data_IF_852457738680
#
_entry.id   IF_852457738680
#
_cell.length_a   1.000
_cell.length_b   1.000
_cell.length_c   1.000
_cell.angle_alpha   90.00
_cell.angle_beta   90.00
_cell.angle_gamma   90.00
#
_symmetry.space_group_name_H-M   'P 1'
#
loop_
_entity.id
_entity.type
_entity.pdbx_description
1 polymer ?
#
# COMPACT_ATOMS: atom_id res chain seq x y z
N UNK A 1 -31.27 -40.65 5.60
CA UNK A 1 -30.11 -40.33 5.74
C UNK A 1 -29.28 -40.11 4.54
N UNK A 2 -29.03 -38.50 4.43
CA UNK A 2 -28.21 -38.36 3.08
C UNK A 2 -27.52 -37.38 3.66
N UNK A 3 -26.16 -37.49 3.76
CA UNK A 3 -25.29 -36.73 4.11
C UNK A 3 -24.79 -35.45 3.20
N UNK A 4 -25.29 -33.92 3.07
CA UNK A 4 -24.44 -33.54 2.53
C UNK A 4 -23.21 -32.67 2.47
N UNK A 5 -22.24 -33.34 1.87
CA UNK A 5 -20.76 -33.13 1.92
C UNK A 5 -20.53 -31.67 1.90
N UNK A 6 -20.34 -30.54 3.04
CA UNK A 6 -19.84 -29.24 2.44
C UNK A 6 -18.04 -29.31 2.47
N UNK A 7 -18.06 -28.82 1.11
CA UNK A 7 -16.64 -29.00 0.64
C UNK A 7 -15.54 -27.66 1.44
N UNK A 8 -15.77 -27.84 2.97
CA UNK A 8 -15.01 -27.59 3.66
C UNK A 8 -13.59 -26.75 3.02
N UNK A 9 -13.06 -26.26 1.72
CA UNK A 9 -12.24 -25.75 1.38
C UNK A 9 -11.90 -24.77 0.47
N UNK A 10 -13.08 -23.80 0.17
CA UNK A 10 -13.22 -22.90 -0.83
C UNK A 10 -13.70 -21.59 -0.28
N UNK A 11 -14.44 -21.85 0.84
CA UNK A 11 -14.68 -20.89 1.91
C UNK A 11 -13.15 -19.54 2.52
N UNK A 12 -12.72 -20.00 2.79
CA UNK A 12 -11.15 -19.39 3.50
C UNK A 12 -10.48 -18.54 2.44
N UNK A 13 -10.38 -19.24 0.88
CA UNK A 13 -9.43 -18.76 0.35
C UNK A 13 -10.28 -17.26 -0.34
N UNK A 14 -11.15 -17.20 -0.67
CA UNK A 14 -12.28 -16.22 -1.10
C UNK A 14 -12.73 -15.40 -0.27
N UNK A 15 -12.84 -15.56 1.06
CA UNK A 15 -12.94 -14.67 1.96
C UNK A 15 -11.39 -13.81 2.57
N UNK A 16 -10.21 -14.72 2.46
CA UNK A 16 -9.03 -14.02 2.63
C UNK A 16 -8.47 -13.22 1.46
N UNK A 17 -8.64 -13.72 0.16
CA UNK A 17 -9.11 -12.59 -1.12
C UNK A 17 -9.57 -11.65 -1.01
N UNK A 18 -10.72 -11.45 -0.77
CA UNK A 18 -11.69 -10.30 -0.88
C UNK A 18 -11.14 -9.33 0.85
N UNK A 19 -10.75 -9.85 1.98
CA UNK A 19 -10.47 -9.53 2.87
C UNK A 19 -9.01 -8.56 2.42
N UNK A 20 -8.37 -9.12 1.46
CA UNK A 20 -6.44 -8.59 1.43
C UNK A 20 -6.73 -7.97 0.39
N UNK A 21 -8.05 -7.75 -0.51
CA UNK A 21 -8.08 -6.58 -1.72
C UNK A 21 -8.84 -5.33 -0.50
N UNK A 22 -9.33 -5.51 0.23
CA UNK A 22 -9.96 -4.36 0.79
C UNK A 22 -8.99 -3.80 1.94
N UNK A 23 -8.52 -4.11 2.29
CA UNK A 23 -6.95 -3.70 2.89
C UNK A 23 -6.28 -2.91 2.34
N UNK A 24 -5.98 -3.71 1.25
CA UNK A 24 -5.03 -3.10 0.25
C UNK A 24 -5.56 -1.62 -0.47
N UNK A 25 -6.73 -1.43 -0.59
CA UNK A 25 -7.36 -0.29 -1.22
C UNK A 25 -7.51 0.75 0.09
N UNK A 26 -7.68 0.42 1.12
CA UNK A 26 -7.91 1.01 2.28
C UNK A 26 -6.15 1.80 2.34
N UNK A 27 -5.43 0.73 2.29
CA UNK A 27 -3.80 1.39 2.37
C UNK A 27 -3.22 2.16 1.21
N UNK A 28 -4.03 2.27 0.04
CA UNK A 28 -3.89 2.87 -1.54
C UNK A 28 -4.52 4.61 -0.53
N UNK A 29 -5.72 4.41 -0.46
CA UNK A 29 -6.31 6.08 0.43
C UNK A 29 -5.64 6.67 1.55
N UNK A 30 -5.36 5.52 2.54
CA UNK A 30 -4.13 6.42 3.65
C UNK A 30 -2.72 6.70 3.13
N UNK A 31 -2.31 5.70 2.28
CA UNK A 31 -1.14 6.14 1.65
C UNK A 31 -1.49 8.15 0.77
N UNK A 32 -1.91 8.08 0.03
CA UNK A 32 -2.67 9.33 -0.33
C UNK A 32 -2.66 10.54 0.49
N UNK A 33 -3.54 10.22 1.79
CA UNK A 33 -3.54 11.04 2.70
C UNK A 33 -1.89 11.53 3.57
N UNK A 34 -1.33 10.70 3.78
CA UNK A 34 -0.05 11.27 4.16
C UNK A 34 0.87 11.25 3.32
N UNK A 35 0.68 11.28 1.77
CA UNK A 35 1.54 12.00 0.79
C UNK A 35 1.26 13.24 0.61
N UNK A 36 0.11 13.31 0.86
CA UNK A 36 -0.47 14.90 0.99
C UNK A 36 -0.26 15.91 2.01
N UNK A 37 0.20 15.13 3.52
CA UNK A 37 0.52 15.50 4.71
C UNK A 37 1.61 16.29 5.03
N UNK A 38 2.58 15.60 4.47
CA UNK A 38 3.98 15.49 3.75
C UNK A 38 4.10 16.01 2.49
N UNK A 39 3.53 17.15 1.90
CA UNK A 39 3.35 17.36 0.76
C UNK A 39 5.24 18.60 0.20
N UNK A 40 5.50 18.77 1.46
CA UNK A 40 7.01 19.85 1.07
C UNK A 40 7.53 19.04 1.67
N UNK A 41 8.49 18.39 0.84
CA UNK A 41 9.55 17.69 0.88
C UNK A 41 11.04 18.53 0.58
N UNK A 42 12.36 17.81 1.15
CA UNK A 42 13.52 18.48 0.57
C UNK A 42 13.76 18.53 -0.54
N UNK A 43 14.64 19.74 -0.94
CA UNK A 43 15.31 19.83 -2.43
C UNK A 43 15.68 18.50 -2.84
N UNK A 44 15.74 17.94 -4.35
CA UNK A 44 15.37 16.87 -5.19
C UNK A 44 14.95 15.45 -4.60
N UNK A 45 14.04 16.06 -3.51
CA UNK A 45 12.77 14.77 -3.33
C UNK A 45 11.77 14.72 -4.07
N UNK A 46 11.75 13.41 -4.74
CA UNK A 46 10.20 12.87 -5.31
C UNK A 46 9.63 12.08 -5.09
N UNK A 47 8.33 12.17 -4.91
CA UNK A 47 7.12 11.19 -4.33
C UNK A 47 6.14 10.64 -5.32
N UNK A 48 6.46 9.35 -5.93
CA UNK A 48 5.73 8.90 -7.03
C UNK A 48 4.70 7.74 -6.42
N UNK A 49 3.38 8.00 -7.14
CA UNK A 49 2.51 7.22 -6.32
C UNK A 49 2.12 6.23 -7.68
N UNK A 50 2.15 4.97 -8.28
CA UNK A 50 2.00 4.12 -9.34
C UNK A 50 0.63 2.91 -9.52
N UNK A 51 -0.26 3.47 -9.97
CA UNK A 51 -1.36 2.31 -9.76
C UNK A 51 -1.18 1.60 -10.44
N UNK A 52 -1.19 -0.02 -9.95
CA UNK A 52 -0.47 -1.59 -10.57
C UNK A 52 -0.90 -2.49 -10.54
N UNK A 53 -2.30 -2.34 -10.14
CA UNK A 53 -3.43 -3.64 -10.56
C UNK A 53 -4.76 -2.98 -10.80
N UNK A 54 -5.38 -3.89 -11.47
CA UNK A 54 -7.19 -4.18 -11.40
C UNK A 54 -7.55 -3.71 -9.93
N UNK A 55 -7.32 -4.27 -8.79
CA UNK A 55 -7.43 -4.38 -8.10
C UNK A 55 -7.48 -3.15 -7.23
N UNK A 56 -6.83 -1.86 -7.81
CA UNK A 56 -6.55 -0.78 -6.82
C UNK A 56 -5.02 -0.53 -6.24
N UNK A 57 -4.55 -1.63 -5.97
CA UNK A 57 -3.34 -1.79 -5.85
C UNK A 57 -2.33 -0.76 -5.96
N UNK A 58 -1.29 -0.07 -4.99
CA UNK A 58 -0.89 0.96 -5.01
C UNK A 58 0.96 0.85 -4.96
N UNK A 59 1.92 1.57 -5.70
CA UNK A 59 3.07 1.39 -5.71
C UNK A 59 3.61 2.54 -5.08
N UNK A 60 4.37 2.82 -3.89
CA UNK A 60 4.69 4.56 -3.80
C UNK A 60 6.27 4.22 -3.86
N UNK A 61 7.16 5.31 -4.58
CA UNK A 61 8.38 5.63 -4.95
C UNK A 61 9.08 6.32 -4.23
N UNK A 62 10.18 6.55 -3.33
CA UNK A 62 10.79 7.87 -2.83
C UNK A 62 12.00 8.27 -3.50
N UNK A 63 12.66 8.80 -4.32
CA UNK A 63 13.43 9.12 -4.70
C UNK A 63 14.01 10.35 -4.83
N UNK A 64 15.82 10.70 -4.57
CA UNK A 64 16.52 12.01 -4.48
C UNK A 64 17.61 12.01 -4.88
N UNK A 65 17.55 12.88 -6.05
CA UNK A 65 18.66 13.26 -6.67
C UNK A 65 18.69 11.83 -7.66
N UNK A 66 17.57 11.28 -8.18
CA UNK A 66 17.01 10.58 -9.24
C UNK A 66 17.21 8.90 -8.53
N UNK A 67 18.59 9.07 -7.35
CA UNK A 67 17.97 7.44 -6.46
C UNK A 67 17.17 7.34 -6.22
N UNK A 68 16.45 6.02 -6.24
CA UNK A 68 15.34 5.11 -4.93
C UNK A 68 16.10 4.77 -4.16
N UNK A 69 14.86 5.49 -2.84
CA UNK A 69 15.87 5.87 -1.42
C UNK A 69 14.84 4.59 -0.62
N UNK A 70 13.65 4.73 -1.39
CA UNK A 70 12.41 3.41 -1.02
C UNK A 70 11.41 3.40 -1.96
N UNK A 71 10.91 2.34 -1.82
CA UNK A 71 9.63 1.45 -2.41
C UNK A 71 8.40 1.25 -1.68
N UNK A 72 7.35 1.03 -2.22
CA UNK A 72 6.49 -0.09 -0.91
C UNK A 72 5.39 -0.16 -2.04
N UNK A 73 4.42 -1.56 -1.35
CA UNK A 73 3.64 -1.77 -2.24
C UNK A 73 2.33 -1.56 -1.10
N UNK A 74 1.19 -1.19 -1.94
CA UNK A 74 -0.33 -1.49 -0.20
C UNK A 74 -0.69 -2.40 -0.24
N UNK A 75 -0.48 -3.71 -0.45
CA UNK A 75 -0.53 -5.10 0.01
C UNK A 75 0.31 -5.38 1.16
N UNK A 76 1.66 -4.92 1.15
CA UNK A 76 2.91 -5.28 1.73
C UNK A 76 2.78 -5.05 3.65
N UNK A 77 2.72 -5.66 4.18
CA UNK A 77 2.96 -5.63 6.12
C UNK A 77 3.52 -4.47 5.94
N UNK A 78 3.16 -3.66 6.70
CA UNK A 78 3.89 -2.63 7.32
C UNK A 78 3.85 -1.32 6.56
N UNK A 79 3.46 -1.12 5.02
CA UNK A 79 3.64 -0.44 4.25
C UNK A 79 3.22 1.32 4.60
N UNK A 80 2.15 1.25 5.59
CA UNK A 80 1.59 2.70 6.13
C UNK A 80 3.02 3.32 6.72
N UNK A 81 2.80 2.27 7.54
CA UNK A 81 4.21 2.79 8.74
C UNK A 81 5.64 2.88 8.53
N UNK A 82 6.05 2.57 7.26
CA UNK A 82 7.57 2.59 6.52
C UNK A 82 6.97 3.88 5.27
N UNK A 83 6.18 4.21 4.56
CA UNK A 83 5.72 5.35 4.00
C UNK A 83 6.15 6.37 5.08
N UNK A 84 5.04 6.47 6.26
CA UNK A 84 4.92 7.65 7.05
C UNK A 84 6.28 7.67 7.62
N UNK A 85 7.48 6.54 8.05
CA UNK A 85 8.66 6.79 8.39
C UNK A 85 9.48 7.54 7.39
N UNK A 86 9.42 7.30 6.47
CA UNK A 86 10.18 8.22 5.01
C UNK A 86 9.95 8.93 4.88
N UNK A 87 8.19 9.77 4.66
CA UNK A 87 7.99 11.01 4.36
C UNK A 87 8.36 11.80 5.35
N UNK A 88 8.55 11.46 6.70
CA UNK A 88 8.74 12.33 7.53
C UNK A 88 10.53 12.57 7.58
N UNK A 89 10.91 11.62 7.34
CA UNK A 89 12.67 11.70 6.99
C UNK A 89 12.84 12.83 6.11
N UNK A 90 12.21 13.03 4.94
CA UNK A 90 12.22 13.77 3.31
C UNK A 90 11.73 14.96 3.96
N UNK A 91 10.14 15.18 4.72
CA UNK A 91 9.71 16.56 5.10
C UNK A 91 10.68 17.50 4.74
N UNK A 92 10.63 18.54 4.26
CA UNK A 92 11.36 19.85 4.81
C UNK A 92 10.43 20.53 5.87
N UNK A 93 11.71 20.99 6.89
CA UNK A 93 10.76 21.33 8.35
C UNK A 93 10.40 23.13 8.07
#
# INVERSE_FOLDING_TARGET
MHTRNVNVKTATEESSRKMGVTASVENAQAAALLIRQYSVVQPGVTVMTSGASRHGDVQVEIRRFEAVIWHGWSFQPDFLKELESHLRDVAQR
#
